data_IF_318716374597
#
_entry.id   IF_318716374597
#
_cell.length_a   1.000
_cell.length_b   1.000
_cell.length_c   1.000
_cell.angle_alpha   90.00
_cell.angle_beta   90.00
_cell.angle_gamma   90.00
#
_symmetry.space_group_name_H-M   'P 1'
#
loop_
_entity.id
_entity.type
_entity.pdbx_description
1 polymer ?
#
# COMPACT_ATOMS: atom_id res chain seq x y z
N UNK A 1 -11.94 4.52 3.08
CA UNK A 1 -11.20 5.15 1.87
C UNK A 1 -11.39 7.14 2.38
N UNK A 2 -10.60 7.76 2.46
CA UNK A 2 -10.50 8.87 2.01
C UNK A 2 -11.77 9.66 0.96
N UNK A 3 -10.94 9.15 -0.02
CA UNK A 3 -12.22 9.46 -1.70
C UNK A 3 -13.25 8.49 -1.74
N UNK A 4 -13.81 8.03 -1.17
CA UNK A 4 -15.05 7.17 -1.23
C UNK A 4 -15.91 7.87 -0.39
N UNK A 5 -17.10 7.57 -1.44
CA UNK A 5 -18.50 8.52 -1.37
C UNK A 5 -19.79 7.48 -2.22
N UNK A 6 -20.70 7.57 -0.86
CA UNK A 6 -21.75 6.19 -1.06
C UNK A 6 -22.64 6.89 -1.66
N UNK A 7 -23.12 6.36 -2.40
CA UNK A 7 -24.71 7.06 -3.54
C UNK A 7 -25.64 5.80 -2.69
N UNK A 8 -27.28 6.87 -2.79
CA UNK A 8 -27.88 6.46 -1.79
C UNK A 8 -29.30 6.89 -3.43
N UNK A 9 -30.05 6.21 -3.29
CA UNK A 9 -31.36 6.47 -4.10
C UNK A 9 -32.92 6.07 -2.72
N UNK A 10 -33.26 6.93 -2.79
CA UNK A 10 -34.22 6.48 -1.81
C UNK A 10 -33.88 5.95 -0.51
N UNK A 11 -32.97 6.66 0.33
CA UNK A 11 -32.10 6.34 1.53
C UNK A 11 -31.51 4.92 0.98
N UNK A 12 -31.75 3.95 0.21
CA UNK A 12 -30.76 3.05 -0.37
C UNK A 12 -29.71 3.14 -0.87
N UNK A 13 -28.59 2.80 -0.20
CA UNK A 13 -27.26 2.26 -0.58
C UNK A 13 -27.09 1.47 -1.74
N UNK A 14 -26.82 2.24 -3.03
CA UNK A 14 -26.71 1.26 -4.16
C UNK A 14 -25.44 1.36 -4.86
N UNK A 15 -24.38 1.92 -4.41
CA UNK A 15 -22.85 2.56 -4.89
C UNK A 15 -21.47 3.45 -4.09
N UNK A 16 -20.45 2.62 -4.32
CA UNK A 16 -19.59 3.43 -3.43
C UNK A 16 -18.79 3.79 -4.23
N UNK A 17 -18.29 5.23 -4.84
CA UNK A 17 -17.39 5.70 -5.88
C UNK A 17 -16.55 6.31 -4.58
N UNK A 18 -15.35 5.31 -5.30
CA UNK A 18 -14.01 6.08 -5.04
C UNK A 18 -13.18 6.46 -5.97
N UNK A 19 -12.77 7.72 -6.00
CA UNK A 19 -11.58 8.42 -6.67
C UNK A 19 -10.33 8.08 -6.41
N UNK A 20 -9.58 7.62 -7.47
CA UNK A 20 -8.57 6.78 -7.48
C UNK A 20 -7.83 8.21 -8.31
N UNK A 21 -5.94 7.93 -7.99
CA UNK A 21 -4.95 8.93 -8.97
C UNK A 21 -4.29 8.51 -10.06
N UNK A 22 -5.12 9.83 -11.06
CA UNK A 22 -4.78 9.05 -12.35
C UNK A 22 -3.71 8.25 -12.93
N UNK A 23 -2.63 8.33 -12.45
CA UNK A 23 -1.30 7.27 -12.82
C UNK A 23 -1.67 6.05 -12.04
N UNK A 24 -2.03 5.71 -11.28
CA UNK A 24 -2.39 4.41 -11.15
C UNK A 24 -3.59 3.80 -11.17
N UNK A 25 -4.49 4.82 -11.94
CA UNK A 25 -6.19 4.60 -12.65
C UNK A 25 -5.82 4.01 -13.76
N UNK A 26 -4.44 4.85 -14.78
CA UNK A 26 -4.25 4.44 -16.35
C UNK A 26 -3.20 2.99 -15.65
N UNK A 27 -2.64 2.68 -14.65
CA UNK A 27 -1.36 1.33 -14.74
C UNK A 27 -2.70 0.88 -14.94
N UNK A 28 -3.53 0.36 -13.22
CA UNK A 28 -5.02 -0.69 -13.29
C UNK A 28 -5.57 -0.93 -14.51
N UNK A 29 -5.86 0.48 -15.32
CA UNK A 29 -6.97 0.23 -16.36
C UNK A 29 -6.04 -0.45 -17.84
N UNK A 30 -4.31 -1.26 -17.83
CA UNK A 30 -3.75 -1.88 -18.58
C UNK A 30 -4.13 -3.26 -18.19
N UNK A 31 -4.16 -3.50 -17.16
CA UNK A 31 -4.68 -5.06 -16.39
C UNK A 31 -6.22 -5.08 -16.08
N UNK A 32 -6.83 -4.34 -16.17
CA UNK A 32 -8.43 -4.45 -16.50
C UNK A 32 -9.08 -5.88 -17.08
N UNK A 33 -10.26 -6.54 -16.68
CA UNK A 33 -10.34 -7.70 -17.93
C UNK A 33 -11.47 -6.54 -17.97
N UNK A 34 -12.43 -6.76 -19.66
CA UNK A 34 -12.87 -6.21 -20.42
C UNK A 34 -14.78 -7.12 -20.53
N UNK A 35 -15.45 -6.84 -20.05
CA UNK A 35 -16.79 -7.67 -20.02
C UNK A 35 -18.09 -7.02 -20.66
N UNK A 36 -18.66 -7.28 -21.86
CA UNK A 36 -19.57 -6.64 -21.94
C UNK A 36 -19.24 -4.80 -21.94
N UNK A 37 -18.22 -4.68 -22.75
CA UNK A 37 -17.88 -3.13 -22.58
C UNK A 37 -18.17 -2.14 -21.31
N UNK A 38 -17.57 -3.11 -19.96
CA UNK A 38 -17.41 -2.87 -18.65
C UNK A 38 -15.94 -3.11 -18.07
N UNK A 39 -15.57 -2.45 -18.05
CA UNK A 39 -13.75 -2.78 -17.10
C UNK A 39 -13.89 -2.84 -15.82
N UNK A 40 -13.38 -4.53 -15.34
CA UNK A 40 -13.11 -5.07 -14.29
C UNK A 40 -12.11 -4.81 -13.81
N UNK A 41 -11.70 -4.23 -12.53
CA UNK A 41 -10.63 -4.09 -11.69
C UNK A 41 -9.78 -5.49 -11.54
N UNK A 42 -8.40 -5.30 -12.05
CA UNK A 42 -7.76 -6.67 -12.02
C UNK A 42 -7.21 -7.05 -10.94
N UNK A 43 -8.03 -9.38 -11.16
CA UNK A 43 -8.13 -9.30 -9.71
C UNK A 43 -6.47 -9.42 -8.69
N UNK A 44 -5.49 -9.25 -9.18
CA UNK A 44 -4.54 -9.28 -8.27
C UNK A 44 -4.52 -7.82 -7.19
N UNK A 45 -5.51 -6.27 -8.28
CA UNK A 45 -5.87 -5.67 -6.96
C UNK A 45 -6.88 -5.94 -6.39
N UNK A 46 -7.98 -6.35 -6.93
CA UNK A 46 -8.85 -6.93 -5.43
C UNK A 46 -8.23 -7.78 -4.80
N UNK A 47 -7.74 -8.50 -4.66
CA UNK A 47 -6.37 -8.89 -3.66
C UNK A 47 -5.50 -8.54 -3.28
N UNK A 48 -4.99 -7.29 -3.40
CA UNK A 48 -4.45 -6.58 -2.70
C UNK A 48 -5.13 -5.58 -1.49
N UNK A 49 -6.06 -5.32 -1.86
CA UNK A 49 -7.74 -4.77 -1.11
C UNK A 49 -7.93 -5.40 -0.15
N UNK A 50 -7.53 -6.81 -0.23
CA UNK A 50 -8.15 -7.49 0.88
C UNK A 50 -7.13 -8.16 1.81
N UNK A 51 -6.24 -8.12 1.29
CA UNK A 51 -4.91 -7.86 2.01
C UNK A 51 -4.91 -6.86 2.71
N UNK A 52 -5.11 -5.57 2.37
CA UNK A 52 -5.23 -4.62 3.58
C UNK A 52 -6.30 -4.71 4.35
N UNK A 53 -7.38 -4.83 4.47
CA UNK A 53 -7.96 -5.30 5.31
C UNK A 53 -7.42 -5.98 6.15
N UNK A 54 -6.89 -6.98 6.02
CA UNK A 54 -6.39 -8.44 6.60
C UNK A 54 -5.19 -8.19 7.41
N UNK A 55 -4.39 -7.24 6.80
CA UNK A 55 -3.15 -6.98 7.73
C UNK A 55 -3.08 -5.54 8.31
N UNK A 56 -4.58 -5.21 8.75
CA UNK A 56 -4.74 -4.01 9.49
C UNK A 56 -5.69 -4.31 10.91
N UNK A 57 -5.44 -4.35 11.48
CA UNK A 57 -5.81 -5.18 13.30
C UNK A 57 -6.36 -4.01 13.97
N UNK A 58 -6.02 -2.99 13.68
CA UNK A 58 -6.72 -1.55 14.16
C UNK A 58 -7.82 -1.19 13.45
N UNK A 59 -8.31 -1.84 11.60
CA UNK A 59 -9.03 -1.68 11.28
C UNK A 59 -10.48 -2.04 11.89
N UNK A 60 -11.27 -2.31 10.59
CA UNK A 60 -12.58 -2.49 11.00
C UNK A 60 -12.79 -4.46 11.01
N UNK A 61 -12.36 -4.87 11.99
CA UNK A 61 -12.18 -6.35 12.00
C UNK A 61 -13.24 -7.46 12.08
N UNK A 62 -14.43 -6.80 11.91
CA UNK A 62 -15.75 -6.79 11.55
C UNK A 62 -15.87 -8.02 10.21
N UNK A 63 -15.36 -7.13 9.54
CA UNK A 63 -15.44 -7.60 8.09
C UNK A 63 -14.19 -8.45 7.54
N UNK A 64 -13.47 -9.12 8.32
CA UNK A 64 -12.60 -10.44 8.25
C UNK A 64 -13.02 -11.36 7.78
N UNK A 65 -14.34 -11.60 8.28
CA UNK A 65 -14.63 -13.24 7.73
C UNK A 65 -15.48 -12.97 6.04
N UNK A 66 -15.96 -11.94 5.84
CA UNK A 66 -16.24 -11.88 4.35
C UNK A 66 -15.28 -11.58 3.45
N UNK A 67 -13.98 -10.72 3.97
CA UNK A 67 -12.97 -10.48 3.26
C UNK A 67 -12.17 -11.94 3.10
N UNK A 68 -12.03 -12.91 4.07
CA UNK A 68 -11.49 -13.90 3.57
C UNK A 68 -12.44 -15.19 2.82
N UNK A 69 -13.98 -15.20 2.95
CA UNK A 69 -14.57 -15.75 1.77
C UNK A 69 -14.21 -14.92 0.54
N UNK A 70 -14.13 -14.00 0.15
CA UNK A 70 -13.86 -13.07 -0.95
C UNK A 70 -12.12 -13.60 -1.59
N UNK A 71 -11.69 -13.82 -0.70
CA UNK A 71 -10.15 -13.97 -1.14
C UNK A 71 -10.09 -15.67 -1.32
N UNK A 72 -10.55 -16.74 -0.95
CA UNK A 72 -11.00 -17.89 -1.17
C UNK A 72 -11.09 -18.71 -2.31
N UNK A 73 -12.66 -17.37 -2.54
CA UNK A 73 -13.24 -17.49 -3.87
C UNK A 73 -12.39 -16.94 -5.03
N UNK A 74 -11.85 -15.74 -4.85
CA UNK A 74 -11.14 -15.14 -5.98
C UNK A 74 -9.55 -16.36 -6.20
N UNK A 75 -9.53 -16.18 -4.95
CA UNK A 75 -8.01 -17.49 -5.29
C UNK A 75 -8.20 -18.69 -5.97
N UNK A 76 -9.69 -19.47 -5.89
CA UNK A 76 -10.45 -20.36 -6.41
C UNK A 76 -10.15 -20.01 -8.51
N UNK A 77 -10.92 -18.75 -8.45
CA UNK A 77 -11.15 -18.82 -9.54
C UNK A 77 -10.00 -17.81 -10.52
N UNK A 78 -9.01 -17.37 -9.82
CA UNK A 78 -7.95 -16.60 -10.30
C UNK A 78 -6.59 -16.81 -9.43
N UNK A 79 -6.17 -17.72 -9.64
CA UNK A 79 -4.76 -18.07 -8.87
C UNK A 79 -3.87 -17.38 -8.79
N UNK A 80 -3.13 -16.89 -7.35
CA UNK A 80 -2.29 -16.14 -7.70
C UNK A 80 -0.88 -16.97 -8.14
N UNK A 81 -0.06 -16.21 -9.21
CA UNK A 81 0.87 -17.53 -9.89
C UNK A 81 1.24 -16.22 -10.55
N UNK A 82 3.29 -16.05 -10.28
CA UNK A 82 4.19 -15.77 -11.17
C UNK A 82 4.87 -16.74 -12.23
N UNK A 83 5.01 -16.39 -13.81
CA UNK A 83 5.38 -16.74 -14.77
C UNK A 83 7.32 -17.64 -14.53
N UNK A 84 7.59 -18.73 -14.38
CA UNK A 84 8.57 -19.48 -14.50
C UNK A 84 9.39 -18.86 -12.59
N UNK A 85 8.52 -19.04 -11.72
CA UNK A 85 9.32 -18.67 -10.32
C UNK A 85 10.42 -19.71 -10.35
N UNK A 86 10.56 -20.76 -10.56
CA UNK A 86 11.78 -21.46 -10.18
C UNK A 86 12.82 -21.05 -10.60
N UNK A 87 13.23 -19.72 -11.55
CA UNK A 87 14.45 -19.18 -12.46
C UNK A 87 14.05 -17.89 -11.99
N UNK A 88 13.04 -17.38 -11.00
CA UNK A 88 13.36 -16.05 -10.64
C UNK A 88 14.47 -15.78 -10.02
N UNK A 89 15.61 -14.92 -9.37
CA UNK A 89 15.99 -14.53 -8.84
C UNK A 89 15.04 -13.76 -7.78
N UNK A 90 15.03 -13.39 -6.34
CA UNK A 90 14.45 -12.92 -5.22
C UNK A 90 14.84 -12.02 -4.93
N UNK A 91 16.29 -11.82 -5.32
CA UNK A 91 17.49 -10.85 -4.90
C UNK A 91 18.20 -10.02 -5.66
N UNK A 92 18.71 -8.42 -5.72
CA UNK A 92 19.13 -7.33 -6.20
C UNK A 92 20.70 -8.40 -6.12
N UNK A 93 21.25 -7.99 -7.73
CA UNK A 93 22.67 -8.33 -7.63
C UNK A 93 23.52 -7.41 -6.99
N UNK A 94 24.19 -7.59 -5.86
CA UNK A 94 25.19 -6.50 -5.41
C UNK A 94 26.75 -6.27 -6.18
N UNK A 95 27.10 -5.19 -6.59
CA UNK A 95 28.56 -5.33 -7.31
C UNK A 95 29.60 -4.90 -6.73
N UNK A 96 29.61 -4.73 -5.23
CA UNK A 96 30.61 -4.49 -4.53
C UNK A 96 31.43 -6.16 -4.28
N UNK A 97 32.88 -6.13 -3.03
CA UNK A 97 33.49 -7.49 -2.93
C UNK A 97 31.88 -7.97 -2.09
N UNK A 98 32.46 -9.31 -1.39
CA UNK A 98 31.41 -10.54 -0.74
C UNK A 98 31.69 -9.76 0.93
N UNK A 99 32.58 -9.53 0.85
CA UNK A 99 33.14 -8.98 2.28
C UNK A 99 32.83 -7.89 2.34
N UNK A 100 32.69 -6.82 2.09
CA UNK A 100 31.95 -5.31 2.08
C UNK A 100 30.61 -5.35 2.52
N UNK A 101 30.21 -6.25 1.20
CA UNK A 101 28.89 -6.79 1.20
C UNK A 101 28.32 -7.41 2.89
N UNK A 102 28.90 -7.91 3.37
CA UNK A 102 28.72 -8.87 4.43
C UNK A 102 28.81 -7.80 5.87
N UNK A 103 29.41 -6.45 5.94
CA UNK A 103 29.34 -5.95 6.49
C UNK A 103 28.37 -4.95 6.56
N UNK A 104 28.66 -4.23 5.71
CA UNK A 104 27.29 -3.73 5.41
C UNK A 104 26.46 -4.03 5.75
N UNK A 105 25.71 -5.69 5.47
CA UNK A 105 24.69 -5.94 5.91
C UNK A 105 24.30 -6.49 7.18
N UNK A 106 25.70 -6.25 7.77
CA UNK A 106 25.34 -6.95 9.39
C UNK A 106 25.07 -5.72 10.43
N UNK A 107 25.81 -4.53 9.65
CA UNK A 107 25.63 -3.02 10.04
C UNK A 107 24.07 -2.54 10.23
N UNK A 108 23.64 -2.47 8.50
CA UNK A 108 22.36 -2.63 8.33
C UNK A 108 21.30 -2.68 9.09
N UNK A 109 21.39 -4.38 9.00
CA UNK A 109 20.58 -5.79 10.15
C UNK A 109 20.07 -4.65 11.78
N UNK A 110 21.70 -4.65 12.31
CA UNK A 110 21.44 -4.57 13.44
C UNK A 110 21.25 -3.20 13.47
N UNK A 111 21.72 -1.99 13.31
CA UNK A 111 20.60 -0.77 13.08
C UNK A 111 19.48 -0.91 13.06
N UNK A 112 18.62 -1.54 12.38
CA UNK A 112 17.01 -1.30 11.76
C UNK A 112 16.98 -2.03 13.05
N UNK A 113 17.22 -2.99 13.59
CA UNK A 113 16.60 -3.97 14.81
C UNK A 113 16.62 -3.08 15.83
N UNK A 114 17.90 -2.31 16.50
CA UNK A 114 18.13 -0.97 17.54
C UNK A 114 16.82 -0.17 17.35
N UNK A 115 16.75 0.54 16.06
CA UNK A 115 15.34 1.37 15.89
C UNK A 115 14.05 0.55 16.17
N UNK A 116 13.91 -0.86 16.32
CA UNK A 116 12.93 -1.77 16.23
C UNK A 116 11.28 -1.40 15.32
N UNK A 117 11.98 -0.95 13.54
CA UNK A 117 11.29 -1.02 13.01
C UNK A 117 10.38 -2.37 12.46
N UNK A 118 10.24 -2.90 11.52
CA UNK A 118 9.59 -3.91 10.86
C UNK A 118 10.44 -3.80 9.34
N UNK A 119 10.91 -5.37 9.36
CA UNK A 119 11.37 -6.01 8.45
C UNK A 119 9.88 -6.61 7.54
N UNK A 120 9.79 -6.46 5.57
CA UNK A 120 9.07 -6.78 5.27
C UNK A 120 9.98 -7.44 3.69
N UNK A 121 9.63 -7.40 3.01
CA UNK A 121 10.50 -7.16 1.19
C UNK A 121 11.30 -9.00 1.59
N UNK A 122 12.78 -8.79 0.72
CA UNK A 122 13.71 -10.26 0.74
C UNK A 122 14.01 -10.85 1.76
N UNK A 123 14.40 -10.26 3.02
CA UNK A 123 14.88 -10.58 4.02
C UNK A 123 13.66 -11.18 5.14
N UNK A 124 12.38 -10.39 5.17
CA UNK A 124 11.72 -11.44 5.57
C UNK A 124 10.73 -12.54 5.15
N UNK A 125 11.13 -12.92 3.60
CA UNK A 125 10.49 -13.41 2.86
C UNK A 125 11.36 -14.78 3.13
N UNK A 126 12.82 -14.80 3.59
CA UNK A 126 13.79 -15.75 3.71
C UNK A 126 13.37 -16.25 4.93
N UNK A 127 13.18 -15.86 6.25
CA UNK A 127 12.37 -15.66 7.34
C UNK A 127 11.60 -17.00 7.72
N UNK A 128 10.60 -16.76 6.39
CA UNK A 128 9.46 -17.50 6.11
C UNK A 128 9.83 -18.82 5.56
N UNK A 129 10.72 -18.56 4.53
CA UNK A 129 11.66 -19.88 3.91
C UNK A 129 11.65 -21.22 4.62
N UNK A 130 11.86 -21.05 6.30
CA UNK A 130 12.32 -21.71 6.85
C UNK A 130 11.03 -22.75 7.02
N UNK A 131 9.94 -22.67 6.72
CA UNK A 131 8.51 -23.27 6.83
C UNK A 131 8.07 -23.90 5.34
N UNK A 132 9.21 -23.79 4.26
CA UNK A 132 8.39 -24.33 3.19
C UNK A 132 9.63 -25.74 3.31
N UNK A 133 8.79 -26.75 2.29
CA UNK A 133 9.73 -27.93 2.41
C UNK A 133 11.49 -27.75 1.46
N UNK A 134 12.06 -28.68 2.21
CA UNK A 134 13.68 -28.23 1.59
C UNK A 134 13.93 -28.17 0.32
N UNK A 135 13.36 -29.02 -0.48
CA UNK A 135 13.33 -28.72 -2.28
C UNK A 135 12.34 -27.17 -2.70
N UNK A 136 11.54 -26.72 -1.88
CA UNK A 136 10.77 -25.13 -2.21
C UNK A 136 12.02 -23.84 -1.61
N UNK A 137 12.62 -24.50 -0.65
CA UNK A 137 13.59 -23.18 -0.05
C UNK A 137 15.24 -22.71 -1.23
N UNK A 138 14.61 -22.98 -2.27
CA UNK A 138 15.81 -22.56 -3.35
C UNK A 138 16.00 -21.10 -3.14
N UNK A 139 14.72 -20.34 -2.97
CA UNK A 139 14.55 -18.84 -2.96
C UNK A 139 15.50 -17.94 -2.37
N UNK A 140 16.13 -18.45 -1.63
CA UNK A 140 17.40 -16.81 -0.65
C UNK A 140 18.23 -17.06 -0.18
N UNK A 141 19.37 -17.47 -0.88
CA UNK A 141 20.90 -18.04 -0.51
C UNK A 141 21.79 -16.85 -0.21
N UNK A 142 21.67 -15.91 -1.01
CA UNK A 142 22.55 -15.04 -0.48
C UNK A 142 21.80 -13.85 0.39
N UNK A 143 22.44 -12.68 0.55
CA UNK A 143 22.00 -11.90 1.14
C UNK A 143 21.23 -10.29 0.94
N UNK A 144 19.82 -10.57 1.57
CA UNK A 144 18.93 -9.13 0.43
C UNK A 144 18.98 -7.66 1.23
N UNK A 145 19.09 -7.21 0.27
CA UNK A 145 18.54 -6.21 0.59
C UNK A 145 17.41 -5.76 1.76
N UNK A 146 17.13 -4.64 2.14
CA UNK A 146 16.23 -3.95 3.37
C UNK A 146 15.21 -3.47 3.19
N UNK A 147 13.80 -3.63 3.09
CA UNK A 147 12.79 -3.39 2.41
C UNK A 147 12.49 -3.43 4.47
N UNK A 148 12.07 -2.07 4.77
CA UNK A 148 11.06 -1.64 6.34
C UNK A 148 10.33 -1.12 6.35
N UNK A 149 9.31 -1.04 7.27
CA UNK A 149 8.58 -0.05 8.02
C UNK A 149 9.12 0.60 8.78
N UNK A 150 8.68 2.27 9.28
CA UNK A 150 9.35 3.05 10.00
C UNK A 150 7.79 4.24 10.18
N UNK A 151 8.09 4.58 11.23
CA UNK A 151 6.96 5.68 11.26
C UNK A 151 7.80 6.97 11.02
N UNK A 152 9.60 7.58 11.33
CA UNK A 152 9.76 8.19 10.64
C UNK A 152 10.78 8.12 9.32
N UNK A 153 11.07 7.49 8.40
CA UNK A 153 11.64 7.07 7.00
C UNK A 153 12.79 7.85 7.43
N UNK A 154 12.61 9.11 7.45
CA UNK A 154 13.92 10.02 6.98
C UNK A 154 14.69 10.02 8.17
N UNK A 155 14.21 9.93 9.70
CA UNK A 155 14.82 9.84 10.47
C UNK A 155 16.13 8.53 10.97
N UNK A 156 15.05 7.21 10.47
CA UNK A 156 15.48 5.78 10.37
C UNK A 156 16.66 6.16 9.42
N UNK A 157 16.78 6.67 7.99
CA UNK A 157 18.10 6.15 7.12
C UNK A 157 19.11 7.10 7.23
N UNK A 158 18.54 8.71 7.90
CA UNK A 158 19.95 9.50 8.73
C UNK A 158 20.83 8.62 10.19
N UNK A 159 20.01 7.92 10.71
CA UNK A 159 20.18 7.87 11.81
C UNK A 159 21.47 6.04 11.16
N UNK A 160 20.79 5.09 9.83
CA UNK A 160 21.71 4.36 9.45
C UNK A 160 23.24 5.03 8.80
N UNK A 161 22.67 6.30 7.73
CA UNK A 161 23.89 7.24 7.10
C UNK A 161 24.72 7.16 7.94
N UNK A 162 24.41 7.70 9.36
CA UNK A 162 25.41 8.56 10.47
C UNK A 162 26.70 6.87 10.72
N UNK A 163 25.48 5.94 11.01
CA UNK A 163 25.96 4.62 11.47
C UNK A 163 27.01 4.52 10.09
N UNK A 164 26.96 4.07 9.10
CA UNK A 164 27.45 3.49 8.18
C UNK A 164 28.76 4.76 7.62
N UNK A 165 28.80 5.88 7.87
CA UNK A 165 29.86 6.99 7.92
C UNK A 165 30.74 6.76 9.20
N UNK A 166 30.48 6.19 10.27
CA UNK A 166 31.07 5.62 11.45
C UNK A 166 32.02 4.74 11.34
N UNK A 167 31.46 3.77 10.19
CA UNK A 167 32.49 2.45 10.52
C UNK A 167 32.56 2.60 9.31
N UNK A 168 32.78 3.85 8.85
CA UNK A 168 34.21 4.84 7.22
C UNK A 168 33.74 3.74 5.74
N UNK A 169 32.54 4.06 5.14
CA UNK A 169 31.40 4.03 4.34
C UNK A 169 30.84 5.50 4.18
N UNK A 170 31.51 6.66 3.19
CA UNK A 170 31.32 7.57 2.97
C UNK A 170 30.55 8.12 1.68
N UNK A 171 30.06 7.33 1.01
CA UNK A 171 29.52 7.50 -0.39
C UNK A 171 28.02 6.69 -0.03
N UNK A 172 27.56 7.81 0.95
CA UNK A 172 26.38 7.13 1.64
C UNK A 172 24.99 8.04 1.08
N UNK A 173 24.44 7.63 0.09
CA UNK A 173 23.46 8.32 -0.59
C UNK A 173 21.94 8.15 -0.54
N UNK A 174 20.94 8.80 0.11
CA UNK A 174 19.60 9.05 0.36
C UNK A 174 18.82 9.48 -0.68
N UNK A 175 17.98 8.50 -1.56
CA UNK A 175 17.22 9.28 -2.49
C UNK A 175 15.72 9.25 -1.77
N UNK A 176 14.85 10.26 -1.96
CA UNK A 176 13.48 10.35 -1.42
C UNK A 176 12.81 10.25 -2.62
N UNK A 177 11.84 9.00 -2.55
CA UNK A 177 10.93 8.33 -3.76
C UNK A 177 9.93 8.55 -3.73
N UNK A 178 8.84 9.37 -4.41
CA UNK A 178 7.82 9.58 -4.19
C UNK A 178 6.12 8.36 -3.53
N UNK A 179 5.20 9.09 -3.43
CA UNK A 179 3.98 8.33 -2.90
C UNK A 179 3.46 7.31 -4.40
N UNK A 180 2.52 6.52 -3.60
CA UNK A 180 1.91 5.53 -4.61
C UNK A 180 0.70 5.73 -4.48
N UNK A 181 -0.31 7.04 -4.93
CA UNK A 181 -1.12 6.78 -4.94
C UNK A 181 -1.59 7.10 -3.06
N UNK A 182 -2.21 7.33 -2.86
CA UNK A 182 -2.61 6.82 -1.36
C UNK A 182 -2.00 5.51 -0.43
N UNK A 183 -1.85 4.82 -1.47
CA UNK A 183 -1.60 3.37 -0.67
C UNK A 183 -0.26 2.87 -0.43
N UNK A 184 0.55 3.93 -1.11
CA UNK A 184 2.04 3.84 -0.19
C UNK A 184 2.70 5.53 -0.22
N UNK A 185 2.64 5.93 1.10
CA UNK A 185 3.51 7.12 1.35
C UNK A 185 4.84 6.99 0.86
N UNK A 186 5.44 8.07 0.97
CA UNK A 186 6.95 8.79 0.42
C UNK A 186 7.63 8.12 1.34
N UNK A 187 8.91 7.47 0.60
CA UNK A 187 9.74 5.95 1.22
C UNK A 187 11.07 6.48 0.85
N UNK A 188 12.08 6.73 1.42
CA UNK A 188 13.36 6.40 1.02
C UNK A 188 14.57 5.17 0.68
N UNK A 189 15.45 5.59 -0.72
CA UNK A 189 16.01 4.71 -0.77
C UNK A 189 17.66 4.97 -0.02
N UNK A 190 18.04 4.16 0.49
CA UNK A 190 19.80 4.14 0.67
C UNK A 190 20.51 3.72 -0.15
N UNK A 191 21.61 4.39 -0.21
CA UNK A 191 22.69 3.63 -1.27
C UNK A 191 24.03 3.94 -0.93
N UNK A 192 24.58 2.60 -0.92
CA UNK A 192 26.11 2.97 -0.78
C UNK A 192 27.19 2.71 -2.10
N UNK A 193 28.10 3.40 -2.43
CA UNK A 193 28.53 3.44 -3.66
C UNK A 193 27.59 3.13 -4.85
N UNK A 194 27.38 2.25 -5.41
CA UNK A 194 26.11 1.58 -6.21
C UNK A 194 25.29 1.00 -5.90
N UNK A 195 24.87 0.47 -4.81
CA UNK A 195 24.32 -0.88 -4.38
C UNK A 195 23.06 -0.15 -3.36
N UNK A 196 21.93 -0.37 -3.85
CA UNK A 196 20.54 -0.39 -2.88
C UNK A 196 20.30 -0.90 -1.84
N UNK A 197 20.91 -0.65 -0.76
CA UNK A 197 21.20 -1.59 0.47
C UNK A 197 19.78 -1.51 1.21
N UNK A 198 19.27 -0.84 1.23
CA UNK A 198 17.55 -0.66 2.11
C UNK A 198 16.90 0.52 1.43
N UNK A 199 15.38 -0.23 1.40
CA UNK A 199 14.35 1.10 0.96
C UNK A 199 13.41 1.07 2.25
N UNK A 200 13.48 2.07 2.93
CA UNK A 200 12.32 2.49 4.26
C UNK A 200 11.15 2.99 3.90
N UNK A 201 10.08 2.43 3.92
CA UNK A 201 9.06 2.85 3.86
C UNK A 201 8.18 3.38 4.68
N UNK A 202 6.84 4.39 4.82
CA UNK A 202 6.34 4.88 6.19
C UNK A 202 4.98 4.25 6.00
N UNK A 203 5.00 3.45 7.83
CA UNK A 203 3.85 3.15 7.98
C UNK A 203 3.05 4.20 8.02
N UNK A 204 1.75 3.74 6.88
CA UNK A 204 0.62 4.62 6.61
C UNK A 204 -0.71 3.98 7.50
N UNK A 205 -0.31 3.23 8.02
CA UNK A 205 -1.37 2.37 8.68
C UNK A 205 -0.74 1.61 9.97
N UNK A 206 -1.63 0.94 10.80
CA UNK A 206 -1.28 0.31 11.86
C UNK A 206 -1.42 -1.27 11.31
N UNK A 207 0.44 -1.45 10.61
CA UNK A 207 0.50 -2.57 9.81
C UNK A 207 0.67 -3.93 10.67
N UNK A 208 0.20 -5.44 10.68
CA UNK A 208 0.46 -6.57 11.24
C UNK A 208 1.91 -7.18 11.28
N UNK A 209 2.74 -7.42 12.01
CA UNK A 209 3.82 -7.70 12.21
C UNK A 209 3.87 -9.14 13.38
N UNK A 210 4.49 -10.00 12.87
CA UNK A 210 4.97 -11.25 14.38
C UNK A 210 6.62 -10.72 14.17
N UNK A 211 6.32 -11.11 15.98
CA UNK A 211 7.78 -10.97 16.80
C UNK A 211 8.64 -12.48 16.89
N UNK A 212 9.73 -12.34 16.61
CA UNK A 212 10.65 -13.35 16.71
C UNK A 212 12.02 -13.30 17.59
N UNK A 213 12.53 -14.22 18.09
CA UNK A 213 14.31 -14.25 18.66
C UNK A 213 15.35 -14.57 17.95
N UNK A 214 16.49 -13.87 17.67
CA UNK A 214 17.45 -14.99 16.73
C UNK A 214 18.55 -14.60 17.70
N UNK A 215 18.92 -15.49 18.58
CA UNK A 215 19.98 -14.92 19.81
C UNK A 215 18.83 -14.32 20.60
N UNK A 216 19.69 -13.79 21.29
CA UNK A 216 19.47 -12.43 22.02
C UNK A 216 18.46 -11.32 21.55
N UNK A 217 18.92 -11.21 20.21
CA UNK A 217 17.84 -9.88 19.01
C UNK A 217 16.51 -10.23 18.94
N UNK A 218 15.55 -9.33 19.32
CA UNK A 218 13.74 -9.47 19.11
C UNK A 218 13.92 -8.70 17.84
N UNK A 219 13.80 -9.83 16.99
CA UNK A 219 13.19 -8.79 15.38
C UNK A 219 11.47 -9.33 14.91
N UNK A 220 11.12 -7.88 14.31
CA UNK A 220 10.20 -7.40 14.38
C UNK A 220 9.86 -7.36 12.90
N UNK A 221 8.53 -8.85 12.04
CA UNK A 221 8.88 -9.25 11.06
C UNK A 221 7.30 -8.87 10.61
N UNK A 222 6.93 -8.39 9.22
CA UNK A 222 5.65 -7.75 8.86
C UNK A 222 5.28 -9.26 9.07
N UNK A 223 3.62 -9.41 9.09
CA UNK A 223 2.43 -11.18 8.74
C UNK A 223 2.69 -11.05 7.05
N UNK A 224 2.60 -12.36 7.01
CA UNK A 224 2.33 -12.55 4.94
C UNK A 224 1.42 -11.68 4.40
N UNK A 225 0.25 -11.42 5.37
CA UNK A 225 -1.15 -10.56 5.25
C UNK A 225 -0.32 -8.80 4.57
N UNK A 226 0.62 -8.72 5.38
CA UNK A 226 1.25 -7.36 5.08
C UNK A 226 2.01 -7.04 3.71
N UNK A 227 2.95 -8.31 4.08
CA UNK A 227 3.99 -8.51 2.97
C UNK A 227 3.03 -8.60 1.58
N UNK A 228 2.31 -9.23 1.47
CA UNK A 228 1.23 -9.65 0.63
C UNK A 228 0.32 -8.43 -0.22
N UNK A 229 -0.03 -7.15 0.30
CA UNK A 229 -0.65 -6.18 0.18
C UNK A 229 0.56 -5.17 -0.12
N UNK A 230 1.52 -5.07 0.19
CA UNK A 230 2.58 -3.98 -0.25
C UNK A 230 3.26 -4.90 -1.73
N UNK A 231 3.60 -5.87 -1.72
CA UNK A 231 3.58 -6.67 -3.04
C UNK A 231 3.08 -6.41 -4.34
N UNK A 232 1.47 -6.92 -3.96
CA UNK A 232 0.51 -6.63 -4.47
C UNK A 232 0.19 -5.36 -5.17
N UNK A 233 0.68 -4.32 -4.27
CA UNK A 233 0.58 -2.83 -4.75
C UNK A 233 1.37 -2.38 -5.25
N UNK A 234 3.01 -2.66 -5.18
CA UNK A 234 4.16 -2.26 -5.98
C UNK A 234 3.51 -2.79 -8.12
N UNK A 235 2.92 -4.19 -8.26
CA UNK A 235 2.59 -4.43 -9.23
C UNK A 235 2.50 -3.32 -10.28
N UNK A 236 1.70 -2.33 -9.61
CA UNK A 236 0.46 -1.44 -10.00
C UNK A 236 1.58 -0.06 -9.83
N UNK A 237 2.67 0.20 -9.66
CA UNK A 237 3.38 1.50 -9.21
C UNK A 237 3.95 1.74 -10.02
N UNK A 238 4.11 1.37 -11.46
CA UNK A 238 5.30 1.20 -12.35
C UNK A 238 6.49 1.96 -12.18
N UNK A 239 7.28 1.34 -11.71
CA UNK A 239 8.58 1.79 -11.35
C UNK A 239 9.63 0.51 -11.94
N UNK A 240 10.29 1.35 -12.44
CA UNK A 240 11.86 0.51 -12.92
C UNK A 240 12.33 -0.80 -12.01
N UNK A 241 12.34 -0.36 -10.78
CA UNK A 241 13.16 -1.13 -10.27
C UNK A 241 11.41 -2.64 -9.16
N UNK A 242 10.58 -2.03 -9.70
CA UNK A 242 9.53 -3.36 -9.38
C UNK A 242 9.55 -4.08 -10.57
N UNK A 243 9.57 -5.64 -10.70
CA UNK A 243 10.17 -6.46 -11.75
C UNK A 243 8.74 -7.14 -11.19
N UNK A 244 7.42 -6.85 -12.16
CA UNK A 244 5.98 -7.21 -11.88
C UNK A 244 6.33 -9.12 -11.61
N UNK A 245 6.95 -9.67 -12.70
CA UNK A 245 6.49 -11.09 -12.28
C UNK A 245 7.21 -11.90 -10.56
N UNK A 246 8.65 -10.73 -10.73
CA UNK A 246 9.49 -11.41 -8.89
C UNK A 246 8.35 -10.78 -8.66
N UNK A 247 7.41 -9.73 -8.49
CA UNK A 247 6.75 -9.76 -7.39
C UNK A 247 5.60 -10.68 -7.16
N UNK A 248 5.08 -11.30 -7.85
CA UNK A 248 4.29 -12.19 -8.37
C UNK A 248 4.60 -13.35 -7.62
N UNK A 249 5.73 -14.01 -8.01
CA UNK A 249 6.45 -15.36 -7.73
C UNK A 249 6.95 -14.91 -6.28
N UNK A 250 7.28 -13.81 -5.56
CA UNK A 250 7.12 -13.97 -4.34
C UNK A 250 5.93 -13.86 -3.00
N UNK A 251 5.61 -13.14 -4.37
CA UNK A 251 3.52 -12.86 -3.71
C UNK A 251 2.98 -14.59 -3.76
N UNK A 252 3.31 -15.94 -4.80
CA UNK A 252 2.82 -16.68 -4.78
C UNK A 252 3.72 -18.27 -3.66
N UNK A 253 4.60 -17.60 -3.41
CA UNK A 253 5.74 -18.29 -2.87
C UNK A 253 4.71 -17.79 -0.99
N UNK A 254 4.64 -16.53 -0.59
CA UNK A 254 4.61 -16.44 0.99
C UNK A 254 3.01 -17.11 0.89
N UNK A 255 2.22 -16.71 -0.03
CA UNK A 255 1.04 -17.76 -0.31
C UNK A 255 1.14 -18.97 -0.17
N UNK A 256 1.99 -20.03 -0.98
CA UNK A 256 1.85 -21.14 -0.23
C UNK A 256 2.45 -21.20 1.01
N UNK A 257 3.58 -20.49 1.59
CA UNK A 257 3.52 -20.99 3.14
C UNK A 257 2.57 -20.85 3.94
N UNK A 258 1.73 -19.49 3.61
CA UNK A 258 0.18 -19.54 4.49
C UNK A 258 -0.20 -20.73 4.32
N UNK A 259 -0.65 -21.79 3.00
CA UNK A 259 -1.74 -22.49 2.74
C UNK A 259 -1.20 -23.99 3.80
N UNK A 260 0.15 -24.03 3.33
CA UNK A 260 1.07 -25.05 3.77
C UNK A 260 0.64 -25.48 5.11
N UNK A 261 1.01 -24.37 5.99
CA UNK A 261 0.79 -24.10 7.42
C UNK A 261 -0.41 -23.69 8.15
N UNK A 262 -1.41 -22.91 7.49
CA UNK A 262 -2.64 -23.00 7.97
C UNK A 262 -3.51 -23.20 9.39
N UNK A 263 -2.80 -24.58 9.65
CA UNK A 263 -3.23 -24.85 11.11
C UNK A 263 -2.19 -24.39 12.09
N UNK A 264 -0.82 -23.78 11.94
CA UNK A 264 -0.03 -23.43 12.58
C UNK A 264 -0.34 -21.63 13.18
N UNK A 265 -0.42 -21.30 14.12
CA UNK A 265 -0.92 -19.97 14.72
C UNK A 265 0.19 -19.40 15.70
N UNK A 266 1.50 -19.42 15.41
CA UNK A 266 2.55 -20.02 16.14
C UNK A 266 3.64 -18.62 15.55
N UNK A 267 4.36 -17.67 16.00
CA UNK A 267 6.15 -17.57 15.46
C UNK A 267 5.23 -16.39 14.57
N UNK A 268 6.01 -16.68 13.24
CA UNK A 268 6.02 -15.76 12.20
C UNK A 268 4.81 -16.45 11.46
N UNK A 269 4.34 -17.19 11.70
CA UNK A 269 3.12 -17.90 11.19
C UNK A 269 1.58 -17.61 11.50
N UNK A 270 1.79 -16.59 12.92
CA UNK A 270 0.21 -16.02 13.60
C UNK A 270 -0.47 -15.33 12.39
N UNK A 271 -1.21 -15.33 11.59
CA UNK A 271 -2.27 -14.50 10.44
C UNK A 271 -2.71 -13.55 11.17
N UNK A 272 -3.55 -13.84 12.23
CA UNK A 272 -4.18 -12.51 12.88
C UNK A 272 -3.64 -11.94 14.26
N UNK A 273 -2.78 -11.70 13.89
CA UNK A 273 -1.66 -10.59 15.18
C UNK A 273 -2.63 -9.45 15.47
N UNK A 274 -2.62 -9.21 16.94
CA UNK A 274 -2.79 -7.93 17.08
C UNK A 274 -1.93 -7.18 17.26
N UNK A 275 -1.01 -7.36 17.20
CA UNK A 275 0.41 -7.07 17.52
C UNK A 275 0.66 -5.75 15.62
N UNK A 276 0.58 -4.80 15.91
CA UNK A 276 0.70 -3.63 14.48
C UNK A 276 2.01 -2.25 14.81
N UNK A 277 2.03 -1.83 13.53
CA UNK A 277 3.06 -0.77 14.07
C UNK A 277 2.29 0.07 12.83
N UNK A 278 2.72 1.58 13.22
CA UNK A 278 2.20 2.51 12.42
C UNK A 278 0.70 3.36 13.19
N UNK A 279 0.49 4.38 12.60
CA UNK A 279 -0.77 4.80 13.17
C UNK A 279 -1.70 4.51 12.09
N UNK A 280 -3.03 3.71 12.83
CA UNK A 280 -4.35 3.63 11.90
C UNK A 280 -5.59 4.75 11.70
N UNK A 281 -5.60 5.53 10.42
CA UNK A 281 -6.62 6.55 10.10
C UNK A 281 -8.05 6.15 10.97
N UNK A 282 -8.54 7.27 11.81
CA UNK A 282 -9.46 6.85 11.95
C UNK A 282 -10.64 7.25 11.60
N UNK A 283 -12.40 7.21 11.41
CA UNK A 283 -13.10 7.92 11.10
C UNK A 283 -12.99 9.20 11.27
N UNK A 284 -12.72 9.37 12.79
CA UNK A 284 -12.52 11.10 13.22
C UNK A 284 -11.33 12.08 12.62
N UNK A 285 -10.03 11.22 12.63
CA UNK A 285 -8.92 11.74 11.56
C UNK A 285 -9.51 11.94 10.05
N UNK A 286 -10.24 11.13 9.40
CA UNK A 286 -10.46 11.38 7.63
C UNK A 286 -11.76 12.61 8.18
N UNK A 287 -12.96 12.95 8.87
CA UNK A 287 -13.71 14.00 9.03
C UNK A 287 -12.72 15.35 9.60
N UNK A 288 -11.93 15.18 10.22
CA UNK A 288 -11.49 16.62 10.92
C UNK A 288 -10.04 16.43 9.43
N UNK A 289 -9.36 16.11 8.55
CA UNK A 289 -8.54 16.12 7.81
C UNK A 289 -9.98 16.81 6.55
N UNK A 290 -11.08 16.32 6.25
CA UNK A 290 -11.91 16.25 5.56
C UNK A 290 -12.08 18.23 5.77
N UNK A 291 -12.49 18.41 6.98
CA UNK A 291 -13.13 20.22 7.42
C UNK A 291 -11.78 21.04 7.39
N UNK A 292 -10.12 20.25 7.36
CA UNK A 292 -9.25 21.24 7.29
C UNK A 292 -9.45 21.47 5.68
N UNK A 293 -9.15 20.56 5.21
CA UNK A 293 -9.31 20.90 3.70
C UNK A 293 -10.56 21.92 3.12
N UNK A 294 -11.70 21.65 3.96
CA UNK A 294 -12.65 22.48 3.33
C UNK A 294 -12.37 24.14 3.59
N UNK A 295 -11.70 24.23 4.85
CA UNK A 295 -11.14 25.55 5.30
C UNK A 295 -10.08 26.43 4.23
N UNK A 296 -9.32 25.29 4.23
CA UNK A 296 -7.95 25.71 2.49
C UNK A 296 -8.34 26.01 1.88
N UNK A 297 -9.84 24.62 0.97
CA UNK A 297 -9.93 25.16 -0.10
C UNK A 297 -10.66 26.80 -0.08
N UNK A 298 -11.46 27.33 1.01
CA UNK A 298 -12.35 28.02 0.68
C UNK A 298 -11.01 29.64 1.11
N UNK A 299 -10.37 29.31 2.08
CA UNK A 299 -8.93 30.45 1.90
C UNK A 299 -8.47 30.95 0.69
N UNK A 300 -8.19 29.51 -0.22
CA UNK A 300 -7.60 29.71 -1.91
C UNK A 300 -8.71 29.98 -2.67
N UNK A 301 -9.88 30.24 -2.23
CA UNK A 301 -10.68 30.55 -3.19
C UNK A 301 -10.94 29.56 -4.56
N UNK A 302 -10.52 28.53 -4.20
CA UNK A 302 -10.46 26.92 -5.16
C UNK A 302 -12.22 26.81 -5.84
N UNK A 303 -12.20 26.90 -6.89
CA UNK A 303 -13.61 26.77 -7.66
C UNK A 303 -14.76 25.65 -6.72
N UNK A 304 -16.00 25.51 -6.41
CA UNK A 304 -16.22 24.06 -5.94
C UNK A 304 -16.98 23.28 -7.11
N UNK A 305 -16.94 23.81 -8.67
CA UNK A 305 -17.15 22.69 -9.97
C UNK A 305 -15.54 22.42 -10.60
N UNK A 306 -14.26 22.70 -9.56
CA UNK A 306 -13.20 22.66 -10.66
C UNK A 306 -12.79 21.03 -9.73
N UNK A 307 -12.01 20.69 -11.09
CA UNK A 307 -11.35 18.71 -10.66
C UNK A 307 -10.53 18.56 -9.36
N UNK A 308 -10.31 19.68 -8.85
CA UNK A 308 -9.43 20.02 -7.76
C UNK A 308 -10.55 19.52 -6.03
N UNK A 309 -11.33 20.95 -6.05
CA UNK A 309 -12.61 20.57 -5.08
C UNK A 309 -13.33 19.53 -5.44
N UNK A 310 -13.85 18.50 -6.71
CA UNK A 310 -14.59 17.62 -6.32
C UNK A 310 -13.73 16.47 -6.27
N UNK A 311 -12.41 16.04 -6.35
CA UNK A 311 -11.86 15.47 -5.77
C UNK A 311 -11.76 14.93 -4.17
N UNK A 312 -11.94 15.99 -3.23
CA UNK A 312 -12.21 16.21 -1.95
C UNK A 312 -13.23 16.23 -1.84
N UNK A 313 -14.45 16.52 -2.52
CA UNK A 313 -15.68 16.99 -2.25
C UNK A 313 -16.61 17.08 -3.64
N UNK A 314 -16.98 15.26 -3.82
CA UNK A 314 -17.61 15.48 -4.92
C UNK A 314 -19.05 15.76 -4.54
N UNK A 315 -19.43 16.68 -5.48
CA UNK A 315 -21.08 16.90 -5.84
C UNK A 315 -21.74 16.32 -7.02
N UNK A 316 -22.62 16.02 -6.94
CA UNK A 316 -23.88 15.32 -7.87
C UNK A 316 -24.36 16.75 -8.80
N UNK A 317 -23.39 16.85 -9.88
CA UNK A 317 -24.27 18.15 -10.65
C UNK A 317 -25.08 17.92 -11.82
N UNK A 318 -26.42 17.72 -11.54
CA UNK A 318 -26.74 16.87 -12.66
C UNK A 318 -26.62 17.86 -14.25
N UNK A 319 -26.55 17.26 -15.41
CA UNK A 319 -26.63 18.06 -16.09
C UNK A 319 -27.88 19.17 -16.55
N UNK A 320 -27.41 20.64 -17.13
CA UNK A 320 -28.34 21.56 -17.17
C UNK A 320 -29.49 21.28 -18.32
N UNK A 321 -28.88 20.23 -19.03
CA UNK A 321 -30.15 20.01 -20.49
C UNK A 321 -30.62 18.82 -20.50
N UNK A 322 -30.43 17.75 -19.25
CA UNK A 322 -31.65 16.91 -18.76
C UNK A 322 -32.91 17.37 -18.59
N UNK A 323 -33.73 16.87 -18.79
CA UNK A 323 -35.72 16.94 -18.62
C UNK A 323 -35.87 17.16 -17.42
N UNK A 324 -35.22 16.23 -16.43
CA UNK A 324 -35.53 16.66 -15.02
C UNK A 324 -34.48 17.61 -13.98
N UNK A 325 -33.49 18.06 -14.84
CA UNK A 325 -33.06 19.19 -14.01
C UNK A 325 -34.30 19.99 -14.86
N UNK A 326 -34.32 20.10 -15.75
CA UNK A 326 -35.64 21.62 -15.96
C UNK A 326 -36.68 21.81 -15.35
N UNK A 327 -36.90 20.44 -15.10
CA UNK A 327 -38.44 20.30 -14.02
C UNK A 327 -38.16 20.62 -12.65
N UNK A 328 -37.00 20.30 -12.25
CA UNK A 328 -36.89 20.48 -10.77
C UNK A 328 -36.18 21.21 -10.42
N UNK A 329 -35.35 22.19 -11.25
CA UNK A 329 -34.42 23.33 -11.01
C UNK A 329 -34.81 24.71 -11.59
N UNK A 330 -35.49 24.72 -12.74
CA UNK A 330 -35.73 25.41 -14.11
C UNK A 330 -36.57 26.61 -13.84
N UNK A 331 -37.41 26.56 -13.20
CA UNK A 331 -38.36 27.32 -12.44
C UNK A 331 -38.13 28.30 -10.87
N UNK A 332 -36.72 27.53 -10.53
CA UNK A 332 -35.80 29.03 -9.35
C UNK A 332 -35.30 29.94 -10.13
N UNK A 333 -34.31 29.59 -11.22
CA UNK A 333 -33.69 30.73 -11.82
C UNK A 333 -34.90 31.90 -12.59
N UNK A 334 -35.95 31.26 -12.79
CA UNK A 334 -37.13 32.65 -13.34
C UNK A 334 -37.48 33.64 -12.12
N UNK A 335 -37.40 33.26 -10.86
CA UNK A 335 -38.11 33.91 -9.85
C UNK A 335 -37.26 34.67 -9.52
N UNK A 336 -35.92 34.56 -9.54
CA UNK A 336 -34.22 35.28 -9.16
C UNK A 336 -34.45 36.51 -10.18
N UNK A 337 -34.38 36.28 -11.70
CA UNK A 337 -34.57 37.08 -12.53
C UNK A 337 -35.57 38.33 -12.37
N UNK A 338 -36.87 38.23 -12.19
CA UNK A 338 -38.03 38.85 -11.38
C UNK A 338 -37.89 39.75 -10.37
N UNK A 339 -37.35 39.14 -9.36
CA UNK A 339 -36.87 40.00 -7.81
C UNK A 339 -35.83 41.03 -8.36
N UNK A 340 -34.81 40.70 -9.40
CA UNK A 340 -33.93 41.67 -9.35
C UNK A 340 -34.72 42.95 -10.22
N UNK A 341 -35.46 42.53 -11.78
CA UNK A 341 -35.68 43.51 -12.50
C UNK A 341 -37.11 44.54 -11.74
N UNK A 342 -37.63 44.35 -10.74
CA UNK A 342 -38.89 44.70 -9.74
C UNK A 342 -37.87 45.58 -8.89
N UNK A 343 -36.64 45.62 -8.01
CA UNK A 343 -36.09 46.34 -7.04
C UNK A 343 -35.09 47.71 -7.96
N UNK A 344 -35.48 47.69 -9.21
CA UNK A 344 -34.66 48.35 -10.37
C UNK A 344 -35.74 49.48 -10.99
N UNK A 345 -36.84 49.69 -10.05
CA UNK A 345 -38.08 50.46 -10.70
C UNK A 345 -38.44 51.99 -9.28
#
# INVERSE_FOLDING_TARGET
HKGTYKVFVNFMPIADVTYMDNKLFNNLEKYSIKINGIKYCPPNFLRMGIYQELSRPMGDVSRWEKVLKRLILLNKIFPLKGELCNQQDFQRVYEGSNEERDKIYEITKTCFINQGVIFFGGYAASLYGKYMPHKEKRIINSIPDFDILANDPLQTVNILKEQLNYEGYKNVKIYKKPNISDYVDIHYEVIVNKDTIAIVYKADACHSYNQIFIGPQKIKVASIDTMLYFYLIFIYANRPYFDVNRLLCMSEYLFKVQLKNRLQQKGLLRRFSTNCYGKQTTLEDIRSYKSKKFKEFKEKNVKRGSFEYQKHFLRYVPNENTKDYKEKFGFKKTKKKQKKIKNRK
#
